data_IF_376404896889
#
_entry.id   IF_376404896889
#
_cell.length_a   1.000
_cell.length_b   1.000
_cell.length_c   1.000
_cell.angle_alpha   90.00
_cell.angle_beta   90.00
_cell.angle_gamma   90.00
#
_symmetry.space_group_name_H-M   'P 1'
#
loop_
_entity.id
_entity.type
_entity.pdbx_description
1 polymer ?
#
# COMPACT_ATOMS: atom_id res chain seq x y z
N UNK A 1 -21.56 8.57 -6.65
CA UNK A 1 -22.51 7.98 -7.37
C UNK A 1 -23.00 9.31 -8.55
N UNK A 2 -23.05 8.55 -9.99
CA UNK A 2 -23.30 8.96 -10.90
C UNK A 2 -25.38 9.65 -10.99
N UNK A 3 -26.02 9.23 -10.01
CA UNK A 3 -27.46 9.68 -10.42
C UNK A 3 -27.90 10.67 -9.81
N UNK A 4 -28.81 11.07 -10.46
CA UNK A 4 -29.57 12.39 -9.71
C UNK A 4 -30.24 12.60 -8.91
N UNK A 5 -30.78 13.01 -7.59
CA UNK A 5 -31.39 12.72 -6.57
C UNK A 5 -32.77 12.99 -7.39
N UNK A 6 -32.58 14.20 -7.63
CA UNK A 6 -34.15 14.58 -8.00
C UNK A 6 -34.71 13.92 -9.39
N UNK A 7 -34.09 13.52 -10.11
CA UNK A 7 -34.63 12.76 -11.72
C UNK A 7 -35.00 11.52 -10.55
N UNK A 8 -34.24 10.93 -9.89
CA UNK A 8 -34.68 9.32 -9.21
C UNK A 8 -35.99 9.56 -8.37
N UNK A 9 -36.16 10.75 -7.41
CA UNK A 9 -37.27 11.39 -6.99
C UNK A 9 -38.63 11.58 -7.71
N UNK A 10 -38.33 12.04 -8.97
CA UNK A 10 -39.23 12.58 -10.21
C UNK A 10 -39.77 11.19 -10.84
N UNK A 11 -39.28 10.04 -10.92
CA UNK A 11 -39.49 9.01 -11.98
C UNK A 11 -39.90 8.19 -11.27
N UNK A 12 -39.88 7.75 -9.53
CA UNK A 12 -40.52 7.40 -8.91
C UNK A 12 -41.99 7.01 -8.83
N UNK A 13 -42.46 5.55 -9.29
CA UNK A 13 -43.53 5.14 -8.43
C UNK A 13 -44.16 5.40 -7.26
N UNK A 14 -43.36 5.26 -6.47
CA UNK A 14 -43.63 5.28 -4.51
C UNK A 14 -43.16 6.82 -3.87
N UNK A 15 -44.05 7.14 -3.22
CA UNK A 15 -43.40 8.00 -2.33
C UNK A 15 -42.55 8.25 -1.41
N UNK A 16 -41.22 8.94 -1.06
CA UNK A 16 -40.38 8.67 0.04
C UNK A 16 -40.44 9.85 0.87
N UNK A 17 -40.44 9.08 2.12
CA UNK A 17 -40.77 10.54 3.38
C UNK A 17 -39.25 10.54 3.68
N UNK A 18 -38.28 10.04 3.33
CA UNK A 18 -36.74 9.93 3.34
C UNK A 18 -36.18 9.28 2.45
N UNK A 19 -34.73 10.10 1.95
CA UNK A 19 -33.57 9.20 1.02
C UNK A 19 -32.16 8.99 1.87
N UNK A 20 -31.94 7.58 2.44
CA UNK A 20 -31.17 7.52 3.00
C UNK A 20 -29.83 6.65 2.13
N UNK A 21 -28.53 7.89 2.09
CA UNK A 21 -27.92 7.47 0.93
C UNK A 21 -26.77 7.27 1.53
N UNK A 22 -25.80 6.15 0.74
CA UNK A 22 -24.29 5.76 1.04
C UNK A 22 -23.50 6.64 0.46
N UNK A 23 -21.96 5.52 0.39
CA UNK A 23 -20.68 6.42 -0.82
C UNK A 23 -19.95 7.38 -0.45
N UNK A 24 -20.87 8.67 -0.50
CA UNK A 24 -20.17 9.74 0.14
C UNK A 24 -19.68 9.74 1.38
N UNK A 25 -18.67 10.20 2.15
CA UNK A 25 -17.94 10.16 3.15
C UNK A 25 -18.14 11.46 3.41
N UNK A 26 -18.83 12.59 3.47
CA UNK A 26 -18.75 13.95 3.39
C UNK A 26 -20.29 14.00 3.93
N UNK A 27 -19.97 13.85 5.15
CA UNK A 27 -21.93 13.94 5.89
C UNK A 27 -22.57 15.65 5.28
N UNK A 28 -24.35 15.30 4.43
CA UNK A 28 -24.93 15.95 4.73
C UNK A 28 -26.70 15.49 4.23
N UNK A 29 -26.71 16.76 5.01
CA UNK A 29 -28.85 16.35 4.89
C UNK A 29 -29.37 17.55 4.30
N UNK A 30 -30.41 17.29 3.33
CA UNK A 30 -31.02 18.45 2.36
C UNK A 30 -32.44 18.11 2.08
N UNK A 31 -33.21 18.70 2.02
CA UNK A 31 -34.61 18.72 1.38
C UNK A 31 -34.78 18.93 -0.14
N UNK A 32 -35.25 17.73 -0.74
CA UNK A 32 -34.84 17.72 -2.15
C UNK A 32 -36.49 16.63 -2.83
N UNK A 33 -37.10 17.97 -3.38
CA UNK A 33 -38.78 17.98 -4.18
C UNK A 33 -39.46 16.94 -3.00
N UNK A 34 -39.49 18.02 -1.56
CA UNK A 34 -40.29 17.26 -0.53
C UNK A 34 -39.93 16.53 0.27
N UNK A 35 -38.74 15.42 0.02
CA UNK A 35 -38.04 14.02 0.31
C UNK A 35 -36.43 14.54 1.25
N UNK A 36 -36.71 14.29 2.34
CA UNK A 36 -35.23 14.25 2.73
C UNK A 36 -34.42 13.33 2.41
N UNK A 37 -33.24 13.81 2.17
CA UNK A 37 -32.04 13.04 1.58
C UNK A 37 -30.51 13.43 2.29
N UNK A 38 -30.13 12.65 2.97
CA UNK A 38 -29.19 12.51 3.53
C UNK A 38 -27.81 11.26 2.99
N UNK A 39 -26.64 11.84 2.99
CA UNK A 39 -25.31 11.16 4.01
C UNK A 39 -24.92 11.07 4.81
N UNK A 40 -24.80 10.29 5.78
CA UNK A 40 -24.34 10.12 6.85
C UNK A 40 -23.01 10.31 6.98
N UNK A 41 -22.14 10.51 5.74
CA UNK A 41 -20.43 10.58 5.91
C UNK A 41 -19.83 8.96 6.45
N UNK A 42 -18.62 9.01 6.24
CA UNK A 42 -17.85 8.14 7.13
C UNK A 42 -17.70 8.03 8.62
N UNK A 43 -18.05 6.77 8.99
CA UNK A 43 -18.04 6.72 10.38
C UNK A 43 -16.59 6.27 10.68
N UNK A 44 -15.55 6.73 10.11
CA UNK A 44 -13.90 6.46 10.39
C UNK A 44 -13.21 7.59 9.39
N UNK A 45 -12.35 8.38 9.41
CA UNK A 45 -11.35 8.90 8.56
C UNK A 45 -10.92 8.19 7.71
N UNK A 46 -11.06 8.33 6.60
CA UNK A 46 -10.55 7.34 5.18
C UNK A 46 -9.25 7.84 4.30
N UNK A 47 -9.27 9.30 4.30
CA UNK A 47 -8.36 10.16 3.72
C UNK A 47 -8.25 11.21 4.61
N UNK A 48 -6.88 11.57 4.14
CA UNK A 48 -6.66 13.13 4.48
C UNK A 48 -7.14 14.15 4.18
N UNK A 49 -8.31 14.11 3.44
CA UNK A 49 -8.95 15.27 3.24
C UNK A 49 -10.24 15.64 4.06
N UNK A 50 -10.90 14.57 4.38
CA UNK A 50 -11.49 13.89 5.46
C UNK A 50 -11.17 15.30 6.95
N UNK A 51 -11.68 15.88 7.13
CA UNK A 51 -11.43 17.55 7.88
C UNK A 51 -12.54 17.19 8.90
N UNK A 52 -13.40 16.60 8.59
CA UNK A 52 -15.14 17.12 9.73
C UNK A 52 -14.73 16.03 10.95
N UNK A 53 -16.03 16.18 11.94
CA UNK A 53 -16.47 15.23 12.54
C UNK A 53 -16.80 14.12 11.75
N UNK A 54 -16.52 12.50 12.22
CA UNK A 54 -17.39 11.75 12.17
C UNK A 54 -18.05 11.26 12.64
N UNK A 55 -19.34 10.40 12.01
CA UNK A 55 -21.04 10.20 13.14
C UNK A 55 -21.13 9.40 12.31
N UNK A 56 -22.68 9.53 12.68
CA UNK A 56 -24.32 9.05 11.92
C UNK A 56 -25.26 9.34 12.53
N UNK A 57 -26.41 9.04 11.47
CA UNK A 57 -27.74 9.75 11.46
C UNK A 57 -28.67 8.95 12.31
N UNK A 58 -29.27 9.33 13.35
CA UNK A 58 -30.18 8.73 14.07
C UNK A 58 -31.29 9.38 13.34
N UNK A 59 -32.33 8.57 12.64
CA UNK A 59 -33.34 9.19 11.55
C UNK A 59 -34.59 8.76 12.24
N UNK A 60 -35.43 9.58 12.27
CA UNK A 60 -36.61 9.16 13.89
C UNK A 60 -38.36 9.62 12.56
N UNK A 61 -39.14 8.40 12.49
CA UNK A 61 -40.29 8.41 11.99
C UNK A 61 -41.34 8.84 12.70
N UNK A 62 -41.97 10.04 13.10
CA UNK A 62 -43.43 9.67 13.39
C UNK A 62 -44.09 9.34 12.50
N UNK A 63 -44.84 8.10 13.51
CA UNK A 63 -46.08 7.36 12.84
C UNK A 63 -47.51 8.32 12.36
N UNK A 64 -47.92 9.14 14.20
CA UNK A 64 -48.50 9.76 14.30
C UNK A 64 -48.91 11.32 13.68
N UNK A 65 -48.19 11.40 13.20
CA UNK A 65 -47.37 12.96 11.95
C UNK A 65 -48.78 12.95 10.88
N UNK A 66 -49.07 13.94 10.46
CA UNK A 66 -49.58 14.26 8.95
C UNK A 66 -49.04 14.01 8.03
N UNK A 67 -49.77 13.17 6.93
CA UNK A 67 -48.09 12.47 6.11
C UNK A 67 -47.42 13.79 5.53
N UNK A 68 -46.60 13.27 5.03
CA UNK A 68 -45.44 14.36 4.25
C UNK A 68 -43.91 14.42 4.97
N UNK A 69 -43.19 15.66 4.84
CA UNK A 69 -41.84 15.56 5.64
C UNK A 69 -41.69 16.15 7.00
N UNK A 70 -43.29 16.60 7.58
CA UNK A 70 -42.90 16.44 9.34
C UNK A 70 -43.11 15.11 9.76
N UNK A 71 -42.91 14.07 9.04
CA UNK A 71 -42.86 12.96 9.67
C UNK A 71 -41.29 12.45 9.76
N UNK A 72 -40.37 13.12 9.95
CA UNK A 72 -38.88 12.86 9.37
C UNK A 72 -38.20 13.02 10.66
N UNK A 73 -37.76 12.91 11.64
CA UNK A 73 -36.46 13.86 11.97
C UNK A 73 -35.37 13.21 11.96
N UNK A 74 -34.50 13.55 11.14
CA UNK A 74 -32.55 13.67 11.38
C UNK A 74 -31.92 13.93 12.28
N UNK A 75 -31.23 13.72 13.26
CA UNK A 75 -30.61 13.96 14.16
C UNK A 75 -28.77 13.51 14.05
N UNK A 76 -27.94 14.33 13.70
CA UNK A 76 -26.55 13.51 14.08
C UNK A 76 -25.66 13.32 15.27
N UNK A 77 -25.45 12.05 14.92
CA UNK A 77 -24.34 11.87 16.46
C UNK A 77 -22.69 11.75 16.07
N UNK A 78 -22.35 12.62 17.00
CA UNK A 78 -20.80 12.42 16.56
C UNK A 78 -19.78 10.96 16.72
N UNK A 79 -18.87 10.61 16.50
CA UNK A 79 -18.31 9.31 17.27
C UNK A 79 -16.65 10.04 17.77
N UNK A 80 -16.35 9.25 18.89
CA UNK A 80 -15.19 9.64 18.61
C UNK A 80 -14.23 8.98 18.11
N UNK A 81 -13.89 9.36 17.24
CA UNK A 81 -12.57 8.83 16.14
C UNK A 81 -11.09 9.07 16.77
N UNK A 82 -10.13 8.65 15.78
CA UNK A 82 -9.17 8.47 15.91
C UNK A 82 -8.75 10.25 15.66
N UNK A 83 -8.10 11.27 16.13
CA UNK A 83 -7.83 12.48 15.81
C UNK A 83 -7.16 12.50 14.87
N UNK A 84 -7.18 13.17 13.86
CA UNK A 84 -6.12 14.05 12.80
C UNK A 84 -5.96 15.07 13.12
N UNK A 85 -5.02 15.48 13.14
CA UNK A 85 -4.04 16.86 12.94
C UNK A 85 -3.21 17.47 12.00
N UNK A 86 -4.03 18.60 11.56
CA UNK A 86 -3.64 19.25 9.83
C UNK A 86 -2.67 20.39 10.55
N UNK A 87 -1.11 20.65 10.60
CA UNK A 87 -0.44 21.18 10.65
C UNK A 87 -0.30 21.98 9.08
N UNK A 88 -1.02 23.21 9.14
CA UNK A 88 -0.30 23.85 7.84
C UNK A 88 0.77 24.84 8.13
N UNK A 89 1.87 24.80 7.64
CA UNK A 89 3.18 25.45 7.99
C UNK A 89 3.57 27.11 6.91
N UNK A 90 3.02 28.27 6.83
CA UNK A 90 3.62 28.73 5.88
C UNK A 90 5.23 29.66 6.46
N UNK A 91 6.27 29.29 5.87
CA UNK A 91 7.39 29.48 6.32
C UNK A 91 7.96 30.60 5.25
N UNK A 92 8.95 31.49 6.33
CA UNK A 92 9.29 32.85 5.63
C UNK A 92 11.01 32.36 5.17
N UNK A 93 11.14 33.10 4.80
CA UNK A 93 13.22 33.16 3.99
C UNK A 93 13.98 33.16 6.11
N UNK A 94 14.94 32.05 5.82
CA UNK A 94 15.32 32.31 7.25
C UNK A 94 14.44 31.28 7.97
N UNK A 95 13.36 30.93 7.60
CA UNK A 95 12.59 29.76 8.51
C UNK A 95 13.19 29.00 8.39
N UNK A 96 12.97 27.48 8.59
CA UNK A 96 13.47 25.95 8.16
C UNK A 96 12.58 24.87 8.98
N UNK A 97 13.44 24.02 9.64
CA UNK A 97 12.90 22.62 10.22
C UNK A 97 12.23 23.12 11.57
N UNK A 98 13.43 23.85 12.11
CA UNK A 98 12.98 24.57 13.33
C UNK A 98 11.45 25.39 13.53
N UNK A 99 11.21 25.59 12.44
CA UNK A 99 10.14 26.77 12.70
C UNK A 99 8.60 25.41 12.25
N UNK A 100 8.82 24.66 11.29
CA UNK A 100 8.04 23.56 11.45
C UNK A 100 8.45 22.55 12.44
N UNK A 101 9.15 22.50 13.27
CA UNK A 101 8.77 20.97 14.77
C UNK A 101 8.35 22.21 15.75
N UNK A 102 8.33 23.45 15.55
CA UNK A 102 8.03 24.46 17.06
C UNK A 102 6.30 24.70 16.82
N UNK A 103 5.62 24.45 14.96
CA UNK A 103 4.60 24.35 14.89
C UNK A 103 3.45 23.16 15.22
N UNK A 104 4.37 22.22 14.68
CA UNK A 104 4.04 20.66 15.28
C UNK A 104 3.94 20.23 16.77
N UNK A 105 4.79 21.05 17.89
CA UNK A 105 4.64 21.08 19.46
C UNK A 105 3.26 22.14 20.04
N UNK A 106 2.68 22.44 19.08
CA UNK A 106 2.05 23.48 19.54
C UNK A 106 0.16 22.68 19.66
N UNK A 107 0.30 21.03 18.66
CA UNK A 107 -0.88 20.52 18.90
C UNK A 107 -0.53 19.05 19.82
N UNK A 108 -1.70 18.63 20.35
CA UNK A 108 -1.58 17.26 21.11
C UNK A 108 -1.73 16.23 19.38
N UNK A 109 -0.55 15.14 20.23
CA UNK A 109 0.21 14.52 19.32
C UNK A 109 -0.15 13.16 19.59
N UNK A 110 -0.57 12.95 20.75
CA UNK A 110 -1.06 11.33 21.34
C UNK A 110 -2.00 10.81 20.30
N UNK A 111 -1.44 9.75 19.75
CA UNK A 111 -2.21 8.60 19.23
C UNK A 111 -2.69 9.18 18.19
N UNK A 112 -1.81 10.06 17.23
CA UNK A 112 -3.15 11.42 16.65
C UNK A 112 -2.32 10.66 15.06
N UNK A 113 -3.18 10.86 14.25
CA UNK A 113 -2.64 10.83 12.75
C UNK A 113 -2.28 12.42 12.74
N UNK A 114 -1.03 12.77 11.89
CA UNK A 114 -0.16 14.05 11.69
C UNK A 114 0.09 13.94 10.51
N UNK A 115 -0.73 15.63 10.32
CA UNK A 115 -0.33 15.92 8.52
C UNK A 115 0.18 17.22 8.48
N UNK A 116 1.17 17.24 7.74
CA UNK A 116 1.85 18.56 8.23
C UNK A 116 1.82 19.29 6.59
N UNK A 117 1.48 20.33 6.68
CA UNK A 117 1.77 21.15 4.99
C UNK A 117 2.58 22.13 5.16
N UNK A 118 3.57 22.12 4.48
CA UNK A 118 4.56 23.05 4.54
C UNK A 118 4.72 23.74 3.14
N UNK A 119 4.30 25.44 3.16
CA UNK A 119 4.67 25.85 2.09
C UNK A 119 5.14 27.36 2.18
N UNK A 120 5.82 28.19 1.89
CA UNK A 120 6.29 29.52 1.26
C UNK A 120 7.75 29.58 0.65
N UNK A 121 8.78 30.12 1.12
CA UNK A 121 9.49 30.74 0.80
C UNK A 121 11.24 30.47 1.64
N UNK A 122 11.18 29.94 2.85
CA UNK A 122 11.75 29.29 4.02
C UNK A 122 13.14 28.58 3.51
N UNK A 123 13.54 28.13 4.13
CA UNK A 123 14.99 27.08 4.23
C UNK A 123 14.45 25.88 3.86
N UNK A 124 15.22 24.95 3.59
CA UNK A 124 14.89 23.23 3.11
C UNK A 124 14.99 22.94 4.79
N UNK A 125 13.88 22.21 4.20
CA UNK A 125 13.10 20.82 5.29
C UNK A 125 13.42 19.88 5.04
N UNK A 126 14.19 19.19 5.29
CA UNK A 126 13.60 17.53 5.55
C UNK A 126 12.34 16.79 6.27
N UNK A 127 11.67 16.37 4.99
CA UNK A 127 10.31 15.54 5.69
C UNK A 127 10.77 14.59 7.17
N UNK A 128 11.38 13.72 6.71
CA UNK A 128 11.62 12.59 7.60
C UNK A 128 11.97 13.14 8.78
N UNK A 129 12.80 14.30 9.33
CA UNK A 129 13.42 14.58 10.28
C UNK A 129 12.54 14.99 11.34
N UNK A 130 11.33 16.15 10.46
CA UNK A 130 10.00 16.76 10.89
C UNK A 130 8.93 15.41 11.71
N UNK A 131 9.31 14.57 10.35
CA UNK A 131 8.15 13.09 11.04
C UNK A 131 8.72 11.75 12.23
N UNK A 132 9.69 11.81 12.09
CA UNK A 132 10.96 11.15 12.90
C UNK A 132 10.16 12.08 14.88
N UNK A 133 10.55 13.07 14.53
CA UNK A 133 10.08 14.47 15.54
C UNK A 133 8.39 14.30 16.41
N UNK A 134 8.10 14.06 15.17
CA UNK A 134 6.61 14.14 15.66
C UNK A 134 6.03 12.62 16.07
N UNK A 135 6.52 11.75 15.90
CA UNK A 135 6.75 9.78 16.08
C UNK A 135 7.06 10.45 17.66
N UNK A 136 8.37 10.69 17.75
CA UNK A 136 8.70 10.99 19.41
C UNK A 136 7.89 11.29 20.10
N UNK A 137 6.90 12.62 19.76
CA UNK A 137 6.41 13.67 20.54
C UNK A 137 4.91 12.57 20.81
N UNK A 138 4.47 11.51 19.99
CA UNK A 138 3.27 11.11 20.48
C UNK A 138 2.32 10.74 19.23
N UNK A 139 2.45 11.10 18.10
CA UNK A 139 2.24 10.65 16.84
C UNK A 139 2.29 8.94 16.29
N UNK A 140 0.93 8.89 16.32
CA UNK A 140 0.86 7.81 15.39
C UNK A 140 1.41 7.37 14.35
N UNK A 141 1.25 8.03 13.43
CA UNK A 141 1.57 8.76 11.94
C UNK A 141 1.70 10.25 12.03
N UNK A 142 3.07 10.19 11.48
CA UNK A 142 3.10 11.77 10.66
C UNK A 142 3.80 11.51 9.35
N UNK A 143 3.42 12.15 8.41
CA UNK A 143 3.22 12.89 7.50
C UNK A 143 3.29 14.33 6.64
N UNK A 144 5.01 14.82 6.23
CA UNK A 144 5.06 15.72 5.91
C UNK A 144 5.09 15.91 4.27
N UNK A 145 4.46 16.91 3.75
CA UNK A 145 4.24 17.34 2.48
C UNK A 145 4.93 18.33 2.56
N UNK A 146 5.93 18.77 2.00
CA UNK A 146 6.38 19.94 1.13
C UNK A 146 6.50 20.60 0.11
N UNK A 147 5.05 21.44 -0.02
CA UNK A 147 4.43 22.23 -1.29
C UNK A 147 5.87 22.88 -1.93
N UNK A 148 6.51 23.16 -1.59
CA UNK A 148 7.85 24.39 -1.93
C UNK A 148 8.43 23.25 -2.90
N UNK A 149 8.95 24.27 -4.07
CA UNK A 149 9.43 23.85 -5.52
C UNK A 149 11.12 24.88 -4.33
N UNK A 150 12.02 23.52 -4.16
CA UNK A 150 13.32 24.30 -3.61
C UNK A 150 14.43 23.65 -4.92
N UNK A 151 14.94 24.72 -5.30
CA UNK A 151 16.21 24.72 -6.07
C UNK A 151 16.98 23.46 -5.59
N UNK A 152 17.02 22.53 -5.44
CA UNK A 152 18.39 21.57 -5.05
C UNK A 152 18.72 21.22 -6.04
N UNK A 153 20.24 22.21 -6.06
CA UNK A 153 21.14 22.73 -7.17
C UNK A 153 22.33 21.65 -6.30
N UNK A 154 21.82 20.28 -6.06
CA UNK A 154 23.43 19.15 -5.64
C UNK A 154 22.86 18.00 -6.38
N UNK A 155 23.57 17.93 -7.52
CA UNK A 155 24.34 17.16 -8.55
C UNK A 155 24.76 16.11 -6.89
N UNK A 156 23.78 15.15 -6.87
CA UNK A 156 24.35 13.72 -6.52
C UNK A 156 24.56 12.58 -7.31
N UNK A 157 25.89 13.08 -7.55
CA UNK A 157 27.09 11.97 -8.16
C UNK A 157 26.99 10.87 -7.32
N UNK A 158 26.33 9.66 -7.61
CA UNK A 158 25.77 8.86 -7.55
C UNK A 158 26.49 8.04 -7.85
N UNK A 159 27.90 7.02 -7.51
CA UNK A 159 28.64 5.88 -8.20
C UNK A 159 27.80 5.11 -8.34
N UNK A 160 27.62 4.56 -9.07
CA UNK A 160 27.42 2.61 -8.56
C UNK A 160 28.50 1.75 -8.70
N UNK A 161 29.07 0.86 -7.69
CA UNK A 161 29.76 -0.49 -7.62
C UNK A 161 29.61 -1.31 -8.76
N UNK A 162 30.71 -1.38 -9.29
CA UNK A 162 30.37 -2.71 -10.59
C UNK A 162 29.79 -4.16 -10.19
N UNK A 163 28.92 -4.42 -10.36
CA UNK A 163 27.97 -5.46 -9.93
C UNK A 163 28.90 -7.02 -10.42
N UNK A 164 29.70 -6.63 -11.15
CA UNK A 164 30.61 -8.32 -10.97
C UNK A 164 31.77 -7.68 -10.26
N UNK A 165 32.63 -6.79 -10.00
CA UNK A 165 33.15 -6.85 -8.79
C UNK A 165 32.26 -7.91 -7.36
N UNK A 166 31.41 -7.48 -6.90
CA UNK A 166 30.26 -7.75 -6.08
C UNK A 166 30.50 -9.52 -5.85
N UNK A 167 29.91 -9.94 -7.13
CA UNK A 167 29.84 -11.01 -7.33
C UNK A 167 31.10 -11.91 -7.39
N UNK A 168 32.20 -11.48 -8.14
CA UNK A 168 34.06 -12.04 -7.84
C UNK A 168 34.05 -12.34 -6.49
N UNK A 169 33.79 -10.77 -5.72
CA UNK A 169 33.63 -11.15 -3.76
C UNK A 169 32.92 -12.64 -3.39
N UNK A 170 31.59 -12.28 -3.92
CA UNK A 170 30.97 -13.67 -3.02
C UNK A 170 31.51 -15.16 -4.03
N UNK A 171 31.86 -15.15 -5.13
CA UNK A 171 32.06 -16.13 -5.52
C UNK A 171 33.57 -16.93 -4.80
N UNK A 172 34.31 -16.22 -4.65
CA UNK A 172 35.98 -16.24 -3.53
C UNK A 172 35.04 -16.46 -2.31
N UNK A 173 34.28 -15.97 -1.68
CA UNK A 173 33.79 -16.72 -0.39
C UNK A 173 32.86 -17.88 -0.39
N UNK A 174 32.55 -18.33 -1.14
CA UNK A 174 31.98 -19.72 -1.55
C UNK A 174 32.90 -21.00 -1.57
N UNK A 175 34.32 -20.81 -1.60
CA UNK A 175 35.11 -21.93 -1.88
C UNK A 175 34.17 -22.91 -2.53
N UNK A 176 34.51 -23.24 -3.75
CA UNK A 176 33.71 -23.69 -4.65
C UNK A 176 35.05 -24.21 -5.14
N UNK A 177 34.21 -26.01 -5.61
CA UNK A 177 35.31 -26.72 -6.03
C UNK A 177 35.93 -26.45 -7.44
N UNK A 178 37.31 -26.86 -7.93
CA UNK A 178 37.89 -26.67 -9.13
C UNK A 178 37.02 -26.64 -10.09
N UNK A 179 36.22 -27.74 -10.57
CA UNK A 179 35.06 -28.31 -10.87
C UNK A 179 33.53 -26.94 -11.41
N UNK A 180 33.45 -26.53 -10.06
CA UNK A 180 32.27 -25.58 -10.08
C UNK A 180 32.78 -24.16 -10.80
N UNK A 181 34.27 -23.74 -10.15
CA UNK A 181 34.64 -22.30 -10.91
C UNK A 181 34.78 -22.81 -12.35
N UNK A 182 35.26 -23.93 -13.06
CA UNK A 182 34.85 -23.87 -14.54
C UNK A 182 34.15 -23.78 -15.03
N UNK A 183 32.59 -24.23 -14.54
CA UNK A 183 31.57 -24.12 -14.61
C UNK A 183 30.88 -22.65 -14.91
N UNK A 184 31.35 -21.87 -13.44
CA UNK A 184 31.21 -20.55 -13.69
C UNK A 184 31.52 -19.53 -14.58
N UNK A 185 32.73 -19.55 -14.83
CA UNK A 185 33.94 -19.02 -15.77
C UNK A 185 32.80 -19.33 -16.83
N UNK A 186 32.76 -20.38 -17.50
CA UNK A 186 32.34 -20.68 -18.68
C UNK A 186 30.87 -19.77 -18.85
N UNK A 187 30.08 -20.20 -17.72
CA UNK A 187 28.50 -19.16 -17.78
C UNK A 187 29.03 -17.65 -17.69
N UNK A 188 29.69 -17.31 -17.24
CA UNK A 188 30.08 -15.69 -17.22
C UNK A 188 31.29 -14.92 -18.70
N UNK A 189 31.81 -15.97 -19.12
CA UNK A 189 32.83 -15.80 -19.94
C UNK A 189 32.53 -14.96 -21.43
N UNK A 190 32.72 -13.96 -21.65
CA UNK A 190 32.01 -12.92 -22.93
C UNK A 190 32.28 -13.70 -23.88
N UNK A 191 33.07 -14.44 -23.80
CA UNK A 191 33.56 -15.39 -25.11
C UNK A 191 33.29 -16.42 -25.86
N UNK A 192 32.16 -16.70 -24.55
CA UNK A 192 31.35 -18.07 -25.21
C UNK A 192 29.50 -17.55 -25.39
N UNK A 193 29.22 -17.71 -26.77
CA UNK A 193 28.08 -17.50 -26.77
C UNK A 193 27.14 -18.12 -26.16
N UNK A 194 25.92 -17.39 -25.76
CA UNK A 194 24.73 -18.43 -25.00
C UNK A 194 24.19 -19.86 -25.76
N UNK A 195 24.11 -19.30 -27.01
CA UNK A 195 23.34 -20.90 -27.18
C UNK A 195 24.94 -21.76 -27.62
N UNK A 196 26.25 -21.86 -27.37
CA UNK A 196 27.37 -22.20 -26.57
C UNK A 196 27.94 -23.04 -25.32
N UNK A 197 26.83 -21.94 -24.44
CA UNK A 197 27.29 -22.50 -22.70
C UNK A 197 26.99 -23.77 -22.90
N UNK A 198 26.15 -24.53 -22.78
CA UNK A 198 25.82 -25.66 -22.58
C UNK A 198 26.35 -26.76 -22.98
N UNK A 199 27.04 -26.45 -24.45
CA UNK A 199 28.18 -27.53 -24.80
C UNK A 199 29.47 -27.35 -24.31
N UNK A 200 29.69 -26.10 -23.95
CA UNK A 200 31.07 -26.33 -23.10
C UNK A 200 31.29 -26.32 -21.97
N UNK A 201 30.02 -26.07 -21.20
CA UNK A 201 30.40 -26.30 -19.70
C UNK A 201 30.07 -28.31 -19.50
N UNK A 202 29.61 -28.94 -20.25
CA UNK A 202 29.37 -29.97 -20.39
C UNK A 202 30.89 -30.09 -20.86
N UNK A 203 31.50 -30.06 -22.03
CA UNK A 203 32.66 -30.28 -22.27
C UNK A 203 33.74 -30.06 -20.83
N UNK A 204 33.62 -28.92 -20.50
CA UNK A 204 34.66 -28.79 -19.38
C UNK A 204 34.02 -29.74 -18.26
N UNK A 205 32.87 -30.35 -18.10
CA UNK A 205 32.75 -30.92 -16.72
C UNK A 205 33.14 -32.52 -17.33
N UNK A 206 32.85 -32.88 -18.84
CA UNK A 206 33.74 -34.29 -19.17
C UNK A 206 35.11 -34.55 -18.90
N UNK A 207 35.95 -33.58 -19.21
CA UNK A 207 37.48 -33.46 -19.18
C UNK A 207 37.59 -33.12 -17.99
N UNK A 208 36.62 -33.42 -16.40
CA UNK A 208 37.35 -33.36 -15.38
C UNK A 208 36.43 -34.25 -14.64
N UNK A 209 35.78 -35.71 -15.50
CA UNK A 209 35.45 -37.29 -14.84
C UNK A 209 36.72 -37.86 -14.42
N UNK A 210 37.62 -37.90 -15.06
CA UNK A 210 39.36 -38.61 -14.75
C UNK A 210 39.57 -37.82 -13.40
N UNK A 211 39.79 -36.77 -12.96
CA UNK A 211 39.82 -35.97 -11.94
C UNK A 211 38.77 -35.53 -11.00
N UNK A 212 38.46 -36.78 -10.04
CA UNK A 212 37.06 -36.34 -9.19
C UNK A 212 37.47 -35.78 -8.32
N UNK A 213 38.41 -35.54 -7.62
CA UNK A 213 39.26 -34.52 -6.61
C UNK A 213 38.78 -33.15 -6.92
N UNK A 214 38.66 -32.57 -8.31
CA UNK A 214 37.97 -31.26 -8.79
C UNK A 214 36.86 -31.10 -8.17
N UNK A 215 36.07 -32.18 -7.83
CA UNK A 215 34.70 -31.56 -7.74
C UNK A 215 34.23 -31.68 -5.67
N UNK A 216 35.68 -31.99 -5.31
CA UNK A 216 35.52 -31.72 -3.87
C UNK A 216 35.85 -30.24 -3.28
N UNK A 217 34.88 -29.70 -2.91
CA UNK A 217 34.92 -28.20 -1.68
C UNK A 217 35.64 -28.46 -0.98
N UNK A 218 36.78 -28.00 -1.00
CA UNK A 218 37.97 -27.76 0.16
C UNK A 218 37.51 -27.36 1.58
N UNK A 219 36.23 -27.58 2.21
CA UNK A 219 35.41 -27.17 3.13
C UNK A 219 34.98 -28.30 3.85
N UNK A 220 36.46 -28.65 5.08
CA UNK A 220 36.16 -29.50 6.07
C UNK A 220 35.07 -28.38 7.12
N UNK A 221 33.84 -28.61 7.09
CA UNK A 221 33.30 -27.79 8.05
C UNK A 221 32.03 -27.39 7.91
N UNK A 222 31.09 -28.41 7.93
CA UNK A 222 29.57 -28.28 7.87
C UNK A 222 29.18 -27.10 8.79
N UNK A 223 28.25 -26.18 8.89
CA UNK A 223 27.39 -25.59 9.40
C UNK A 223 26.85 -26.71 10.57
N UNK A 224 26.94 -27.03 11.76
CA UNK A 224 26.03 -28.22 12.40
C UNK A 224 24.91 -27.91 12.58
N UNK A 225 23.94 -28.68 12.27
CA UNK A 225 22.67 -28.89 13.08
C UNK A 225 21.52 -30.11 12.12
N UNK A 226 21.93 -31.43 12.49
CA UNK A 226 21.11 -32.60 12.18
C UNK A 226 21.55 -33.37 13.10
N UNK A 227 20.45 -33.87 14.38
CA UNK A 227 20.35 -34.22 15.02
C UNK A 227 19.65 -35.86 14.74
N UNK A 228 20.25 -36.59 14.00
CA UNK A 228 19.63 -37.98 13.95
C UNK A 228 19.58 -39.02 15.13
N UNK A 229 18.30 -39.51 15.00
CA UNK A 229 17.47 -40.93 16.21
C UNK A 229 16.88 -41.21 15.81
N UNK A 230 16.75 -42.34 14.80
CA UNK A 230 15.89 -43.72 15.16
C UNK A 230 15.99 -44.68 16.09
N UNK A 231 15.34 -45.15 16.01
CA UNK A 231 15.17 -46.53 16.38
C UNK A 231 13.95 -47.19 16.27
N UNK A 232 13.78 -48.20 15.70
CA UNK A 232 13.27 -49.32 15.17
C UNK A 232 11.49 -49.52 16.19
N UNK A 233 10.64 -49.96 15.81
CA UNK A 233 9.68 -51.42 15.84
C UNK A 233 8.99 -51.97 15.22
N UNK A 234 8.72 -52.65 14.72
CA UNK A 234 7.26 -53.59 13.75
C UNK A 234 6.55 -53.71 14.63
N UNK A 235 4.98 -53.61 13.72
CA UNK A 235 4.30 -54.73 13.31
C UNK A 235 2.94 -53.88 13.17
N UNK A 236 2.26 -54.93 12.53
CA UNK A 236 0.82 -55.42 12.13
C UNK A 236 0.14 -54.85 11.53
N UNK A 237 -0.47 -55.19 10.48
CA UNK A 237 -1.92 -55.05 9.45
C UNK A 237 -2.96 -53.82 9.96
N UNK A 238 -3.73 -53.47 9.45
CA UNK A 238 -4.96 -54.30 7.90
C UNK A 238 -5.72 -52.77 7.60
N UNK A 239 -5.92 -53.20 5.81
CA UNK A 239 -6.75 -52.81 5.50
C UNK A 239 -8.42 -52.69 5.67
N UNK A 240 -8.92 -52.23 4.98
CA UNK A 240 -9.77 -50.83 4.26
C UNK A 240 -11.42 -50.77 4.29
N UNK A 241 -11.75 -49.63 3.76
CA UNK A 241 -13.01 -49.43 3.06
C UNK A 241 -13.16 -47.99 2.75
N UNK A 242 -13.07 -47.49 2.02
CA UNK A 242 -14.24 -47.18 0.74
C UNK A 242 -15.43 -46.54 1.36
N UNK A 243 -15.91 -45.38 0.89
CA UNK A 243 -16.76 -44.89 0.13
C UNK A 243 -16.94 -43.27 0.42
N UNK A 244 -17.43 -42.60 -0.81
CA UNK A 244 -17.48 -42.33 -2.05
C UNK A 244 -19.00 -41.19 -2.09
N UNK A 245 -17.82 -39.89 -3.17
CA UNK A 245 -18.69 -39.16 -4.28
C UNK A 245 -19.75 -38.18 -3.24
N UNK A 246 -20.08 -37.21 -3.87
CA UNK A 246 -19.13 -36.25 -4.54
C UNK A 246 -20.70 -34.60 -4.49
N UNK A 247 -20.71 -33.94 -5.83
CA UNK A 247 -19.87 -32.35 -5.88
C UNK A 247 -21.31 -31.11 -6.10
N UNK A 248 -21.03 -30.22 -6.21
CA UNK A 248 -21.39 -29.26 -6.93
C UNK A 248 -20.28 -27.87 -7.15
N UNK A 249 -19.35 -27.52 -8.45
CA UNK A 249 -19.70 -27.11 -9.48
C UNK A 249 -20.18 -25.96 -9.56
N UNK A 250 -19.22 -24.58 -9.91
CA UNK A 250 -19.63 -23.55 -10.07
C UNK A 250 -18.36 -23.14 -11.03
N UNK A 251 -18.42 -23.00 -12.18
CA UNK A 251 -17.01 -22.75 -12.92
C UNK A 251 -17.50 -20.98 -13.20
N UNK A 252 -16.47 -20.18 -13.85
CA UNK A 252 -16.51 -19.29 -14.35
C UNK A 252 -15.19 -18.93 -14.97
N UNK A 253 -14.46 -19.00 -15.78
CA UNK A 253 -13.51 -18.69 -16.97
C UNK A 253 -13.44 -17.42 -16.92
N UNK A 254 -12.46 -16.60 -16.90
CA UNK A 254 -12.20 -15.31 -17.75
C UNK A 254 -10.51 -14.83 -18.00
N UNK A 255 -9.79 -15.85 -19.17
CA UNK A 255 -8.74 -15.59 -19.41
C UNK A 255 -8.54 -14.14 -20.63
N UNK A 256 -7.69 -13.59 -20.01
CA UNK A 256 -7.67 -12.22 -21.02
C UNK A 256 -6.13 -11.71 -20.81
N UNK A 257 -4.77 -12.16 -21.37
CA UNK A 257 -3.31 -12.05 -21.79
C UNK A 257 -3.64 -11.04 -22.74
N UNK A 258 -3.32 -9.68 -22.91
CA UNK A 258 -2.19 -8.70 -23.94
C UNK A 258 -1.60 -7.81 -23.39
N UNK A 259 -0.11 -8.33 -23.17
CA UNK A 259 1.29 -7.07 -23.36
C UNK A 259 1.35 -5.69 -23.96
N UNK A 260 2.08 -5.25 -23.66
CA UNK A 260 3.15 -4.38 -23.96
C UNK A 260 2.66 -2.68 -24.02
N UNK A 261 3.84 -2.10 -23.08
CA UNK A 261 4.40 -0.61 -23.37
C UNK A 261 3.79 0.17 -23.88
N UNK A 262 3.80 1.44 -23.38
CA UNK A 262 4.43 2.86 -23.50
C UNK A 262 4.55 3.42 -22.05
N UNK A 263 5.80 4.21 -22.61
CA UNK A 263 6.42 5.15 -21.40
C UNK A 263 5.44 6.75 -21.85
N UNK A 264 4.93 6.95 -20.44
CA UNK A 264 4.35 8.18 -20.03
C UNK A 264 4.65 9.01 -18.59
N UNK A 265 5.88 9.18 -18.40
CA UNK A 265 6.15 10.66 -16.92
C UNK A 265 4.75 11.67 -17.57
N UNK A 266 4.04 11.62 -16.38
CA UNK A 266 3.06 12.35 -16.43
C UNK A 266 3.44 12.92 -14.49
N UNK A 267 3.54 13.97 -14.51
CA UNK A 267 3.45 14.30 -12.33
C UNK A 267 2.00 14.57 -12.46
N UNK A 268 1.46 14.09 -11.58
CA UNK A 268 0.71 13.79 -10.66
C UNK A 268 -0.10 14.79 -9.68
N UNK A 269 -0.93 15.68 -10.10
CA UNK A 269 -1.53 16.56 -8.93
C UNK A 269 -2.39 15.78 -8.29
N UNK A 270 -2.12 15.18 -6.60
CA UNK A 270 -3.13 14.91 -6.11
C UNK A 270 -4.38 14.32 -6.49
N UNK A 271 -4.21 13.17 -5.85
CA UNK A 271 -5.50 12.53 -6.03
C UNK A 271 -6.86 13.32 -5.34
N UNK A 272 -7.46 14.38 -5.60
CA UNK A 272 -8.79 14.54 -5.51
C UNK A 272 -9.67 13.31 -5.95
N UNK A 273 -9.74 12.54 -4.68
CA UNK A 273 -10.89 11.48 -5.00
C UNK A 273 -12.33 12.55 -5.68
N UNK A 274 -12.61 11.71 -6.87
CA UNK A 274 -13.83 12.23 -7.86
C UNK A 274 -14.97 12.56 -6.87
N UNK A 275 -15.01 13.32 -5.56
CA UNK A 275 -15.67 13.55 -4.52
C UNK A 275 -16.84 14.63 -4.67
N UNK A 276 -17.88 14.47 -5.41
CA UNK A 276 -18.63 15.19 -5.84
C UNK A 276 -19.74 15.95 -4.64
N UNK A 277 -20.03 17.09 -4.35
CA UNK A 277 -20.67 17.49 -3.48
C UNK A 277 -22.33 17.52 -3.54
N UNK A 278 -22.98 17.99 -2.57
CA UNK A 278 -24.05 17.75 -2.61
C UNK A 278 -24.92 18.65 -3.71
N UNK A 279 -24.16 19.97 -3.12
CA UNK A 279 -24.32 21.36 -3.99
C UNK A 279 -24.77 20.50 -5.81
N UNK A 280 -23.61 19.88 -5.98
CA UNK A 280 -23.64 19.34 -7.69
C UNK A 280 -24.67 18.47 -8.03
N UNK A 281 -25.60 17.90 -7.01
CA UNK A 281 -26.57 17.52 -7.75
C UNK A 281 -28.26 17.23 -7.27
N UNK A 282 -28.13 18.70 -6.91
CA UNK A 282 -29.02 19.99 -6.32
C UNK A 282 -29.30 20.78 -7.93
#
# INVERSE_FOLDING_TARGET
>A
ADWDTEEVLAESDVAFDAMLLGDNHTPDVAEVAGTWVTYPGSTERASASETEGRGYNLVTFDADAAGGDDRVEIRRRALDTRPFVFVEVDLREGEGESRVREQVRQHDLDDAVVLVDVTGGGDPVTPAAVEAFATDEGALIARVTDRREVETETEVDVSFADPEDAVRERLDGMSLSPAATDVEDAVRSETVSDSNVRETVKRRVEERLDDLDAFDSGGEGGNEDSASGGTDTSDGADEPSTDDADPTDSTDDADGDADADDDADTDDPDPTDGQVSMEDYL
#
